data_IF_212345090519
#
_entry.id   IF_212345090519
#
_cell.length_a   1.000
_cell.length_b   1.000
_cell.length_c   1.000
_cell.angle_alpha   90.00
_cell.angle_beta   90.00
_cell.angle_gamma   90.00
#
_symmetry.space_group_name_H-M   'P 1'
#
loop_
_entity.id
_entity.type
_entity.pdbx_description
1 polymer ?
#
# COMPACT_ATOMS: atom_id res chain seq x y z
N UNK A 1 15.16 -23.35 -9.09
CA UNK A 1 14.73 -21.85 -9.10
C UNK A 1 15.34 -21.71 -7.50
N UNK A 2 16.00 -20.06 -7.57
CA UNK A 2 16.27 -19.46 -6.48
C UNK A 2 15.05 -19.07 -6.24
N UNK A 3 15.16 -18.52 -4.54
CA UNK A 3 14.04 -17.97 -3.95
C UNK A 3 13.34 -16.15 -4.00
N UNK A 4 15.11 -15.90 -5.05
CA UNK A 4 14.83 -14.39 -5.49
C UNK A 4 13.61 -14.17 -6.84
N UNK A 5 14.06 -15.96 -7.72
CA UNK A 5 13.33 -16.17 -8.86
C UNK A 5 12.20 -16.06 -8.65
N UNK A 6 11.93 -17.18 -7.78
CA UNK A 6 10.61 -16.84 -7.30
C UNK A 6 9.72 -15.64 -6.83
N UNK A 7 10.20 -15.00 -6.20
CA UNK A 7 9.56 -14.11 -5.64
C UNK A 7 9.67 -12.78 -6.75
N UNK A 8 9.91 -12.69 -7.99
CA UNK A 8 10.12 -12.39 -8.71
C UNK A 8 8.52 -12.64 -9.85
N UNK A 9 8.41 -13.92 -9.49
CA UNK A 9 7.65 -14.27 -10.63
C UNK A 9 5.85 -14.58 -10.05
N UNK A 10 6.04 -14.29 -8.73
CA UNK A 10 5.15 -13.92 -7.84
C UNK A 10 4.50 -12.61 -7.64
N UNK A 11 5.69 -11.75 -7.95
CA UNK A 11 5.92 -9.95 -8.13
C UNK A 11 4.65 -9.76 -9.59
N UNK A 12 5.82 -10.40 -10.92
CA UNK A 12 5.18 -10.60 -12.28
C UNK A 12 3.60 -10.95 -12.24
N UNK A 13 2.93 -11.82 -11.79
CA UNK A 13 1.81 -12.44 -11.77
C UNK A 13 0.78 -11.54 -10.98
N UNK A 14 0.95 -11.14 -9.69
CA UNK A 14 0.47 -10.17 -9.25
C UNK A 14 -0.20 -9.49 -10.16
N UNK A 15 1.06 -8.65 -10.51
CA UNK A 15 0.88 -7.26 -11.51
C UNK A 15 0.05 -7.50 -12.72
N UNK A 16 0.42 -8.42 -13.72
CA UNK A 16 -0.31 -9.19 -14.67
C UNK A 16 -1.80 -9.27 -14.65
N UNK A 17 -2.39 -9.79 -13.24
CA UNK A 17 -3.67 -10.16 -13.26
C UNK A 17 -4.70 -8.83 -12.71
N UNK A 18 -3.53 -7.80 -11.59
CA UNK A 18 -4.19 -6.66 -11.92
C UNK A 18 -4.53 -5.41 -12.93
N UNK A 19 -3.69 -5.88 -13.92
CA UNK A 19 -3.66 -4.76 -14.88
C UNK A 19 -4.95 -5.85 -16.23
N UNK A 20 -4.97 -6.87 -16.02
CA UNK A 20 -5.94 -7.35 -16.26
C UNK A 20 -6.84 -7.15 -15.62
N UNK A 21 -7.33 -7.27 -14.61
CA UNK A 21 -8.82 -6.89 -13.75
C UNK A 21 -9.15 -4.92 -14.32
N UNK A 22 -8.33 -4.45 -14.29
CA UNK A 22 -7.91 -3.02 -14.90
C UNK A 22 -8.76 -3.16 -16.41
N UNK A 23 -8.40 -3.81 -17.70
CA UNK A 23 -8.40 -3.84 -18.39
C UNK A 23 -10.09 -4.63 -18.88
N UNK A 24 -10.50 -5.28 -17.92
CA UNK A 24 -11.86 -5.55 -17.85
C UNK A 24 -13.01 -4.74 -17.27
N UNK A 25 -12.59 -3.61 -16.02
CA UNK A 25 -13.46 -3.09 -15.11
C UNK A 25 -13.76 -2.19 -16.09
N UNK A 26 -15.41 -1.57 -16.59
CA UNK A 26 -16.08 -0.61 -16.89
C UNK A 26 -16.62 0.60 -15.85
N UNK A 27 -16.39 0.26 -14.65
CA UNK A 27 -16.60 1.26 -13.75
C UNK A 27 -16.29 1.28 -12.47
N UNK A 28 -16.66 1.62 -11.74
CA UNK A 28 -16.47 1.34 -9.90
C UNK A 28 -14.43 1.33 -10.22
N UNK A 29 -13.30 1.65 -10.48
CA UNK A 29 -12.02 1.54 -10.66
C UNK A 29 -11.46 2.99 -10.42
N UNK A 30 -12.47 3.64 -9.30
CA UNK A 30 -11.66 5.06 -8.96
C UNK A 30 -10.43 4.97 -7.73
N UNK A 31 -10.80 3.76 -7.06
CA UNK A 31 -9.83 3.57 -5.87
C UNK A 31 -9.19 2.41 -6.57
N UNK A 32 -8.78 1.98 -7.63
CA UNK A 32 -7.59 0.87 -8.13
C UNK A 32 -6.33 0.86 -7.98
N UNK A 33 -6.33 2.45 -8.23
CA UNK A 33 -4.54 2.21 -7.83
C UNK A 33 -4.17 2.61 -6.42
N UNK A 34 -4.75 2.96 -5.26
CA UNK A 34 -4.61 3.07 -4.06
C UNK A 34 -4.66 1.27 -3.29
N UNK A 35 -5.35 0.26 -3.88
CA UNK A 35 -5.64 -0.96 -3.81
C UNK A 35 -4.63 -1.61 -4.24
N UNK A 36 -3.96 -1.01 -5.77
CA UNK A 36 -3.03 -1.66 -6.16
C UNK A 36 -1.58 -1.58 -5.59
N UNK A 37 -1.43 -0.28 -4.56
CA UNK A 37 -0.26 0.14 -4.66
C UNK A 37 -0.32 -0.41 -2.94
N UNK A 38 -0.89 -0.82 -2.45
CA UNK A 38 -1.03 -1.11 -0.80
C UNK A 38 -0.48 -2.55 -1.21
N UNK A 39 -1.55 -3.36 -1.70
CA UNK A 39 -1.50 -4.74 -2.05
C UNK A 39 0.07 -5.49 -2.61
N UNK A 40 0.35 -4.30 -3.60
CA UNK A 40 2.16 -4.62 -3.65
C UNK A 40 3.11 -4.75 -2.87
N UNK A 41 2.91 -4.05 -1.72
CA UNK A 41 3.61 -4.48 -0.49
C UNK A 41 4.02 -5.40 -0.02
N UNK A 42 3.09 -6.36 -0.12
CA UNK A 42 2.61 -7.98 0.40
C UNK A 42 4.13 -8.74 -0.25
N UNK A 43 3.96 -8.10 -1.74
CA UNK A 43 5.19 -8.66 -2.44
C UNK A 43 6.28 -8.36 -2.43
N UNK A 44 6.58 -7.04 -1.48
CA UNK A 44 8.35 -6.49 -2.29
C UNK A 44 8.20 -6.57 -0.50
N UNK A 45 7.62 -6.77 0.46
CA UNK A 45 8.23 -7.26 1.63
C UNK A 45 8.09 -6.58 2.75
N UNK A 46 6.76 -5.11 2.81
CA UNK A 46 6.81 -4.61 3.75
C UNK A 46 5.27 -4.11 4.11
N UNK A 47 4.14 -4.65 3.42
CA UNK A 47 2.63 -4.99 3.81
C UNK A 47 2.79 -4.72 5.68
N UNK A 48 1.79 -3.81 5.72
CA UNK A 48 1.34 -3.53 6.94
C UNK A 48 0.97 -4.24 8.16
N UNK A 49 0.95 -4.46 9.39
CA UNK A 49 0.62 -5.22 10.25
C UNK A 49 -1.08 -4.22 10.74
N UNK A 50 -2.38 -5.27 10.52
CA UNK A 50 -3.45 -3.88 10.86
C UNK A 50 -3.80 -4.68 12.76
N UNK A 51 -3.16 -5.62 13.14
CA UNK A 51 -3.73 -5.78 14.34
C UNK A 51 -4.04 -5.25 15.18
N UNK A 52 -3.33 -4.81 15.75
CA UNK A 52 -3.26 -3.48 16.98
C UNK A 52 -4.00 -2.34 16.32
N UNK A 53 -4.70 -2.65 15.34
CA UNK A 53 -5.64 -1.46 15.16
C UNK A 53 -7.16 -1.25 15.96
N UNK A 54 -6.82 0.50 17.21
CA UNK A 54 -7.93 0.84 17.33
C UNK A 54 -8.03 2.25 17.17
N UNK A 55 -9.55 2.39 17.53
CA UNK A 55 -9.50 4.09 17.20
C UNK A 55 -8.90 4.93 18.36
N UNK A 56 -8.36 5.69 17.37
CA UNK A 56 -7.58 7.21 17.67
C UNK A 56 -6.11 6.70 18.25
N UNK A 57 -5.87 5.33 17.70
CA UNK A 57 -4.35 4.74 17.98
C UNK A 57 -3.38 5.91 16.52
N UNK A 58 -1.98 5.66 16.55
CA UNK A 58 -1.44 5.79 15.50
C UNK A 58 -0.71 4.64 14.50
N UNK A 59 0.17 5.19 13.71
CA UNK A 59 0.92 4.33 12.79
C UNK A 59 2.17 4.78 12.87
N UNK A 60 2.83 3.85 13.17
CA UNK A 60 4.12 3.51 13.09
C UNK A 60 4.93 3.13 11.21
N UNK A 61 4.90 4.15 10.56
CA UNK A 61 5.68 3.90 8.85
C UNK A 61 6.92 2.88 9.30
N UNK A 62 7.68 3.29 9.77
CA UNK A 62 8.67 1.79 10.12
C UNK A 62 8.64 0.90 10.05
N UNK A 63 8.23 0.54 11.14
CA UNK A 63 7.58 -0.78 11.43
C UNK A 63 6.31 -1.58 11.17
N UNK A 64 5.59 -0.74 10.20
CA UNK A 64 4.86 -0.78 9.37
C UNK A 64 3.38 -1.09 10.74
N UNK A 65 3.12 -0.59 11.81
CA UNK A 65 2.05 -1.52 12.76
C UNK A 65 1.47 0.13 13.10
N UNK A 66 0.00 -0.63 13.67
CA UNK A 66 -0.27 0.66 14.77
C UNK A 66 -0.43 0.75 16.02
N UNK A 67 0.28 1.45 16.87
CA UNK A 67 0.37 2.05 18.55
C UNK A 67 -0.43 2.61 19.01
N UNK A 68 -0.32 2.50 20.17
CA UNK A 68 -1.34 3.11 20.84
C UNK A 68 -1.08 4.61 20.81
N UNK A 69 0.45 5.06 21.41
CA UNK A 69 0.51 6.18 21.50
C UNK A 69 2.07 6.52 21.00
N UNK A 70 2.11 7.63 20.23
CA UNK A 70 3.21 7.93 19.09
C UNK A 70 3.64 8.86 19.74
N UNK A 71 5.27 9.12 19.70
CA UNK A 71 5.63 10.68 20.41
C UNK A 71 5.69 11.69 19.12
N UNK A 72 5.65 13.07 19.18
CA UNK A 72 5.13 13.90 17.97
C UNK A 72 6.92 13.83 17.45
N UNK A 73 7.07 13.05 16.62
CA UNK A 73 7.85 13.01 15.47
C UNK A 73 7.91 12.43 14.41
N UNK A 74 8.56 12.88 13.17
CA UNK A 74 8.71 12.07 11.61
C UNK A 74 8.12 10.87 12.16
N UNK A 75 7.72 9.94 10.91
CA UNK A 75 7.19 8.95 10.62
C UNK A 75 6.24 7.80 11.68
N UNK A 76 5.60 8.89 12.34
CA UNK A 76 4.02 8.59 12.47
C UNK A 76 2.76 9.07 12.11
N UNK A 77 1.88 8.42 11.84
CA UNK A 77 1.10 8.97 11.24
C UNK A 77 -0.15 9.04 12.71
N UNK A 78 -1.05 10.25 12.64
CA UNK A 78 -1.91 10.14 13.33
C UNK A 78 -2.98 10.60 13.16
N UNK A 79 -4.30 10.86 13.96
CA UNK A 79 -5.73 10.95 13.53
C UNK A 79 -6.49 10.44 11.58
N UNK A 80 -6.89 11.43 11.66
CA UNK A 80 -7.66 11.20 9.96
C UNK A 80 -6.30 10.40 8.79
N UNK A 81 -4.84 10.64 9.37
CA UNK A 81 -4.44 10.04 8.09
C UNK A 81 -3.89 8.54 8.58
N UNK A 82 -3.68 7.91 9.68
CA UNK A 82 -3.87 6.68 10.76
C UNK A 82 -4.87 5.93 10.32
N UNK A 83 -6.15 6.59 10.12
CA UNK A 83 -7.20 6.05 9.43
C UNK A 83 -7.62 5.67 8.38
N UNK A 84 -6.84 6.29 7.67
CA UNK A 84 -6.76 6.29 5.83
C UNK A 84 -5.87 5.19 5.80
N UNK A 85 -4.64 4.76 6.34
CA UNK A 85 -3.44 3.75 6.33
C UNK A 85 -4.50 2.29 6.86
N UNK A 86 -5.56 2.21 7.65
CA UNK A 86 -6.37 1.61 7.91
C UNK A 86 -6.84 0.58 6.99
N UNK A 87 -8.09 2.15 6.15
CA UNK A 87 -8.67 1.57 4.97
C UNK A 87 -7.89 1.64 3.89
N UNK A 88 -6.75 1.67 3.94
CA UNK A 88 -6.09 1.07 2.12
C UNK A 88 -6.05 -0.14 2.90
N UNK A 89 -5.65 -0.48 4.25
CA UNK A 89 -5.11 -2.12 4.29
C UNK A 89 -6.57 -3.28 4.62
N UNK A 90 -7.66 -2.09 4.22
CA UNK A 90 -8.77 -3.56 4.63
C UNK A 90 -9.48 -3.11 2.63
N UNK A 91 -9.11 -2.15 1.96
CA UNK A 91 -9.54 -2.11 0.65
C UNK A 91 -8.86 -3.58 -0.43
N UNK A 92 -9.90 -4.18 -1.35
CA UNK A 92 -9.65 -4.89 -2.00
C UNK A 92 -10.10 -4.64 -3.44
N UNK A 93 -9.67 -5.69 -4.25
CA UNK A 93 -10.67 -4.81 -5.59
C UNK A 93 -11.98 -5.30 -5.43
N UNK A 94 -12.91 -6.43 -4.82
CA UNK A 94 -13.89 -6.42 -4.82
C UNK A 94 -14.82 -5.28 -3.86
N UNK A 95 -14.14 -4.85 -2.86
CA UNK A 95 -14.91 -4.37 -1.88
C UNK A 95 -14.92 -2.49 -2.06
N UNK A 96 -13.50 -2.39 -2.97
CA UNK A 96 -13.22 -0.71 -3.50
C UNK A 96 -14.13 -0.07 -3.88
N UNK A 97 -14.83 -0.53 -4.51
CA UNK A 97 -16.51 0.53 -4.54
C UNK A 97 -17.44 0.69 -3.21
N UNK A 98 -17.26 0.48 -2.30
CA UNK A 98 -17.95 0.68 -1.23
C UNK A 98 -17.33 1.61 -0.46
N UNK A 99 -15.59 1.75 -0.70
CA UNK A 99 -15.29 2.99 -0.24
C UNK A 99 -15.55 4.34 -1.08
N UNK A 100 -16.56 5.16 -0.74
CA UNK A 100 -17.24 5.84 -0.97
C UNK A 100 -15.93 7.32 -0.79
N UNK A 101 -14.95 7.93 -1.56
CA UNK A 101 -13.83 9.09 -0.98
C UNK A 101 -13.78 10.24 -1.88
N UNK A 102 -13.80 11.01 -1.32
CA UNK A 102 -13.75 12.77 -2.51
C UNK A 102 -12.37 12.88 -3.31
N UNK A 103 -12.27 13.44 -4.03
CA UNK A 103 -10.87 12.91 -5.08
C UNK A 103 -9.46 13.49 -3.80
N UNK A 104 -10.33 14.84 -3.21
CA UNK A 104 -9.56 15.33 -1.88
C UNK A 104 -8.55 13.93 -0.69
N UNK A 105 -9.66 13.14 -0.71
CA UNK A 105 -9.06 12.30 0.54
C UNK A 105 -8.81 10.87 -0.37
N UNK A 106 -9.04 10.78 -1.61
CA UNK A 106 -8.16 9.94 -2.40
C UNK A 106 -6.37 10.28 -2.74
N UNK A 107 -6.48 11.56 -2.94
CA UNK A 107 -5.31 12.31 -2.66
C UNK A 107 -4.34 12.12 -1.33
N UNK A 108 -4.83 12.22 -0.96
CA UNK A 108 -4.49 12.05 0.54
C UNK A 108 -3.93 10.85 1.48
N UNK A 109 -4.56 9.84 0.78
CA UNK A 109 -4.45 8.30 1.12
C UNK A 109 -2.99 7.91 0.23
N UNK A 110 -3.21 8.50 -1.54
CA UNK A 110 -1.81 8.44 -2.29
C UNK A 110 -0.74 8.75 -1.32
N UNK A 111 -1.16 10.37 -0.98
CA UNK A 111 0.32 10.90 -0.13
C UNK A 111 0.88 9.63 0.88
N UNK A 112 -0.02 9.24 1.50
CA UNK A 112 0.41 8.40 2.78
C UNK A 112 0.58 7.15 2.19
N UNK A 113 0.63 6.60 1.40
CA UNK A 113 1.26 5.34 0.69
C UNK A 113 2.68 5.33 -0.30
N UNK A 114 2.43 6.56 -0.47
CA UNK A 114 3.65 7.28 -1.10
C UNK A 114 5.00 7.49 -0.47
N UNK A 115 4.52 8.00 0.69
CA UNK A 115 5.49 8.52 1.95
C UNK A 115 6.00 7.16 2.79
N UNK A 116 4.90 6.44 2.74
CA UNK A 116 5.22 4.64 3.37
C UNK A 116 6.22 4.11 2.21
N UNK A 117 6.15 4.02 0.81
CA UNK A 117 7.15 3.22 -0.20
C UNK A 117 8.31 4.08 0.18
N UNK A 118 8.64 5.85 -0.17
CA UNK A 118 9.70 6.27 0.29
C UNK A 118 10.61 5.40 1.54
N UNK A 119 10.28 5.37 2.62
CA UNK A 119 10.89 4.97 3.57
C UNK A 119 11.36 3.75 3.15
N UNK A 120 10.57 2.73 2.78
CA UNK A 120 10.61 1.58 2.69
C UNK A 120 11.65 0.66 1.60
N UNK A 121 11.33 1.63 0.57
CA UNK A 121 11.84 1.49 -0.39
C UNK A 121 13.41 1.95 -0.63
N UNK A 122 13.84 3.17 -0.02
CA UNK A 122 15.11 3.49 0.42
C UNK A 122 15.99 2.07 1.19
N UNK A 123 15.36 1.41 1.81
CA UNK A 123 15.55 -0.27 2.68
C UNK A 123 15.97 -0.97 1.63
N UNK A 124 15.38 -1.03 0.78
CA UNK A 124 15.07 -2.05 0.05
C UNK A 124 15.45 -2.35 -1.61
N UNK A 125 16.35 -0.79 -1.63
CA UNK A 125 17.15 -0.46 -3.21
C UNK A 125 17.56 -1.85 -4.01
N UNK A 126 17.92 -2.62 -2.91
CA UNK A 126 19.05 -3.77 -3.76
C UNK A 126 18.09 -4.88 -4.11
N UNK A 127 16.74 -4.68 -4.27
CA UNK A 127 15.88 -6.12 -4.15
C UNK A 127 15.60 -6.13 -5.99
N UNK A 128 15.46 -6.91 -6.80
CA UNK A 128 15.24 -7.40 -7.64
C UNK A 128 13.96 -6.72 -8.28
N UNK A 129 13.07 -6.84 -7.52
CA UNK A 129 11.52 -6.19 -7.88
C UNK A 129 11.72 -4.58 -7.54
N UNK A 130 12.54 -4.12 -6.96
CA UNK A 130 12.59 -2.46 -7.35
C UNK A 130 12.63 -2.18 -8.82
N UNK A 131 12.93 -2.83 -9.75
CA UNK A 131 12.98 -2.24 -10.91
C UNK A 131 11.92 -2.91 -11.66
N UNK A 132 11.10 -3.44 -11.35
CA UNK A 132 10.07 -3.56 -11.82
C UNK A 132 9.12 -2.34 -11.27
N UNK A 133 9.34 -2.41 -10.20
CA UNK A 133 8.37 -0.71 -9.28
C UNK A 133 8.68 -0.01 -10.07
N UNK A 134 10.14 0.68 -10.56
CA UNK A 134 10.24 1.68 -11.20
C UNK A 134 9.71 1.89 -12.95
N UNK A 135 9.96 0.66 -13.16
CA UNK A 135 8.97 0.58 -14.33
C UNK A 135 7.87 0.91 -14.66
N UNK A 136 6.96 0.59 -13.50
CA UNK A 136 5.53 0.52 -13.65
C UNK A 136 5.24 2.23 -13.21
N UNK A 137 6.34 2.77 -12.26
CA UNK A 137 6.36 4.50 -11.62
C UNK A 137 6.52 5.08 -12.20
N UNK A 138 7.41 5.12 -13.33
CA UNK A 138 8.52 6.02 -13.97
C UNK A 138 7.55 6.87 -14.67
#
# INVERSE_FOLDING_TARGET
>A
VTRSEKESEVLFDYISESLQWLDGARKDFSNFHLVFMMRLTRFVGFFPNLEDYSEGCAFDMQNGCFVDWAPQQRGFLTGDDATKMQTLMRMNYDNMRLFKMSHADRNRCLDVITDYYRLHVADFREMKSLSILRELFA
#
